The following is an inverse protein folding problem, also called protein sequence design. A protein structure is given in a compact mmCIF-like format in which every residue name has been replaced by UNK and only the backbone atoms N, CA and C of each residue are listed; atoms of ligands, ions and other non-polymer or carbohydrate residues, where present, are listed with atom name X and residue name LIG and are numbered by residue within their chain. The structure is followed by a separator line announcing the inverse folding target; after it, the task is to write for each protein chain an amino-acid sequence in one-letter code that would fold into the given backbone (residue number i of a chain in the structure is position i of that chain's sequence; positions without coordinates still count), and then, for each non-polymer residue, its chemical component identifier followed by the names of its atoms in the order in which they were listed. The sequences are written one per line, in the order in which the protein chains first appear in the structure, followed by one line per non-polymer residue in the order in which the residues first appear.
data_IF_676512358244
#
_entry.id   IF_676512358244
#
_cell.length_a   1.000
_cell.length_b   1.000
_cell.length_c   1.000
_cell.angle_alpha   90.00
_cell.angle_beta   90.00
_cell.angle_gamma   90.00
#
_symmetry.space_group_name_H-M   'P 1'
#
loop_
_entity.id
_entity.type
_entity.pdbx_description
1 polymer ?
#
# COMPACT_ATOMS: atom_id res chain seq x y z
N UNK A 1 35.29 5.55 12.65
CA UNK A 1 33.94 6.21 12.82
C UNK A 1 32.78 5.81 12.99
N UNK A 2 32.27 5.02 13.58
CA UNK A 2 30.64 4.37 12.96
C UNK A 2 29.76 4.83 13.28
N UNK A 3 29.02 5.87 12.25
CA UNK A 3 28.09 6.76 12.64
C UNK A 3 26.46 5.85 13.29
N UNK A 4 26.20 6.42 14.27
CA UNK A 4 25.08 6.05 15.29
C UNK A 4 23.73 6.54 14.78
N UNK A 5 23.13 5.75 13.60
CA UNK A 5 22.17 5.90 12.74
C UNK A 5 21.07 6.16 13.56
N UNK A 6 20.56 6.29 13.83
CA UNK A 6 18.78 7.01 15.02
C UNK A 6 18.22 5.70 15.37
N UNK A 7 17.69 5.38 16.48
CA UNK A 7 17.01 4.36 16.54
C UNK A 7 15.74 4.52 16.41
N UNK A 8 14.80 4.19 15.61
CA UNK A 8 13.83 4.66 15.32
C UNK A 8 13.05 4.04 16.70
N UNK A 9 12.74 4.57 17.65
CA UNK A 9 12.05 4.42 19.34
C UNK A 9 10.86 3.66 18.78
N UNK A 10 10.21 3.38 17.83
CA UNK A 10 8.56 2.63 17.29
C UNK A 10 8.62 1.64 17.38
N UNK A 11 9.57 0.99 16.93
CA UNK A 11 9.03 -0.64 16.35
C UNK A 11 9.04 -1.51 17.56
N UNK A 12 7.72 -2.26 17.97
CA UNK A 12 7.55 -3.09 18.99
C UNK A 12 7.73 -4.25 18.85
N UNK A 13 8.13 -4.70 17.32
CA UNK A 13 8.52 -6.17 17.20
C UNK A 13 9.26 -6.32 15.71
N UNK A 14 10.07 -7.50 15.87
CA UNK A 14 10.85 -7.60 14.87
C UNK A 14 10.46 -9.32 14.42
N UNK A 15 10.62 -9.55 13.27
CA UNK A 15 10.19 -11.01 12.81
C UNK A 15 11.15 -11.81 12.13
N UNK A 16 11.19 -13.45 12.22
CA UNK A 16 12.36 -14.33 12.26
C UNK A 16 11.43 -15.29 11.20
N UNK A 17 11.98 -15.69 9.67
CA UNK A 17 11.44 -16.47 9.44
C UNK A 17 11.79 -17.93 9.37
N UNK A 18 11.17 -18.81 10.31
CA UNK A 18 12.06 -20.03 10.73
C UNK A 18 11.44 -21.70 9.69
N UNK A 19 12.18 -22.05 9.84
CA UNK A 19 12.31 -23.26 9.57
C UNK A 19 11.61 -24.27 10.07
N UNK A 20 10.46 -25.27 9.87
CA UNK A 20 10.15 -26.25 10.71
C UNK A 20 10.82 -26.93 11.95
N UNK A 21 12.19 -26.58 11.18
CA UNK A 21 13.32 -27.64 11.86
C UNK A 21 13.52 -26.99 13.52
N UNK A 22 13.77 -25.49 12.98
CA UNK A 22 14.47 -24.99 13.71
C UNK A 22 13.20 -24.43 14.48
N UNK A 23 12.52 -24.10 14.41
CA UNK A 23 11.34 -23.52 15.21
C UNK A 23 10.88 -25.08 16.17
N UNK A 24 11.03 -26.01 16.02
CA UNK A 24 10.65 -27.12 16.65
C UNK A 24 11.85 -27.84 17.57
N UNK A 25 13.37 -27.13 17.43
CA UNK A 25 14.65 -26.72 18.37
C UNK A 25 13.87 -26.05 19.42
N UNK A 26 13.50 -24.81 18.79
CA UNK A 26 13.47 -23.62 19.83
C UNK A 26 12.40 -23.88 20.93
N UNK A 27 11.24 -24.61 20.48
CA UNK A 27 9.95 -24.99 21.23
C UNK A 27 10.50 -26.01 22.39
N UNK A 28 11.65 -27.29 21.97
CA UNK A 28 12.13 -28.13 22.57
C UNK A 28 13.31 -27.68 23.61
N UNK A 29 14.05 -26.90 23.36
CA UNK A 29 15.31 -26.88 23.95
C UNK A 29 15.28 -25.01 24.86
N UNK A 30 14.44 -24.64 24.29
CA UNK A 30 13.92 -23.14 24.90
C UNK A 30 15.03 -22.12 24.08
N UNK A 31 15.97 -22.31 23.07
CA UNK A 31 16.60 -21.42 22.66
C UNK A 31 17.28 -22.17 20.85
N UNK A 32 17.57 -21.16 20.54
CA UNK A 32 18.25 -21.47 19.15
C UNK A 32 19.38 -20.34 18.32
N UNK A 33 20.38 -21.03 18.72
CA UNK A 33 21.56 -20.04 17.56
C UNK A 33 21.30 -20.05 16.06
N UNK A 34 20.18 -20.23 15.68
CA UNK A 34 19.31 -20.05 14.00
C UNK A 34 20.00 -20.99 13.01
N UNK A 35 19.71 -20.63 11.54
CA UNK A 35 20.52 -21.17 10.71
C UNK A 35 21.52 -21.03 10.41
N UNK A 36 22.70 -21.93 9.33
CA UNK A 36 23.74 -22.00 9.03
C UNK A 36 24.17 -20.37 9.04
N UNK A 37 23.33 -19.91 8.09
CA UNK A 37 23.86 -18.47 7.78
C UNK A 37 24.04 -17.82 9.08
N UNK A 38 23.26 -17.92 10.34
CA UNK A 38 23.31 -16.96 11.33
C UNK A 38 24.76 -18.09 12.02
N UNK A 39 24.64 -18.83 11.76
CA UNK A 39 25.97 -19.55 12.75
C UNK A 39 27.35 -18.82 12.28
N UNK A 40 27.37 -18.64 10.77
CA UNK A 40 28.72 -18.34 10.19
C UNK A 40 29.08 -16.94 10.30
N UNK A 41 27.37 -16.07 10.45
CA UNK A 41 27.38 -14.82 10.23
C UNK A 41 27.63 -13.74 11.90
N UNK A 42 27.85 -14.89 12.98
CA UNK A 42 27.79 -14.42 14.30
C UNK A 42 26.60 -13.83 14.95
N UNK A 43 25.30 -13.38 14.60
CA UNK A 43 24.07 -12.43 14.71
C UNK A 43 23.06 -13.70 14.03
N UNK A 44 22.12 -13.29 14.39
CA UNK A 44 20.54 -14.15 14.56
C UNK A 44 20.14 -13.16 13.57
N UNK A 45 19.85 -13.33 11.87
CA UNK A 45 19.13 -12.73 10.86
C UNK A 45 17.55 -12.51 10.99
N UNK A 46 16.69 -11.24 11.34
CA UNK A 46 15.44 -10.72 11.72
C UNK A 46 15.44 -9.83 10.33
N UNK A 47 13.89 -9.74 10.53
CA UNK A 47 13.57 -8.33 9.40
C UNK A 47 12.47 -7.89 10.00
N UNK A 48 12.16 -6.57 9.88
CA UNK A 48 11.07 -5.24 10.07
C UNK A 48 9.78 -6.16 9.21
N UNK A 49 8.70 -6.06 9.90
CA UNK A 49 7.50 -6.39 8.94
C UNK A 49 7.51 -6.14 7.37
N UNK A 50 7.76 -4.93 7.16
CA UNK A 50 7.32 -4.34 5.82
C UNK A 50 8.70 -5.82 5.38
N UNK A 51 9.50 -5.94 5.69
CA UNK A 51 11.11 -6.45 5.10
C UNK A 51 10.66 -8.13 4.24
N UNK A 52 9.44 -8.84 5.69
CA UNK A 52 9.81 -10.19 5.63
C UNK A 52 8.88 -10.34 4.22
N UNK A 53 8.54 -9.91 2.99
CA UNK A 53 8.09 -10.02 2.05
C UNK A 53 9.20 -10.69 0.94
N UNK A 54 10.18 -9.75 0.78
CA UNK A 54 11.23 -9.57 -0.33
C UNK A 54 12.24 -10.68 0.37
N UNK A 55 12.84 -11.01 2.04
CA UNK A 55 13.01 -12.04 2.19
C UNK A 55 12.73 -13.34 2.17
N UNK A 56 11.42 -13.53 2.21
CA UNK A 56 10.20 -14.88 1.72
C UNK A 56 10.80 -15.09 0.20
N UNK A 57 10.36 -14.15 -0.49
CA UNK A 57 10.75 -13.72 -1.96
C UNK A 57 12.16 -14.49 -2.63
N UNK A 58 13.10 -13.75 -1.88
CA UNK A 58 14.97 -13.70 -2.35
C UNK A 58 14.88 -15.53 -1.93
N UNK A 59 14.97 -15.87 -0.57
CA UNK A 59 15.70 -16.84 0.00
C UNK A 59 14.69 -18.13 0.74
N UNK A 60 13.18 -17.83 0.78
CA UNK A 60 12.31 -19.33 0.86
C UNK A 60 11.70 -19.66 -0.54
N UNK A 61 11.84 -19.21 -1.33
CA UNK A 61 10.65 -19.22 -2.56
C UNK A 61 10.72 -20.82 -3.25
N UNK A 62 11.71 -21.67 -3.24
CA UNK A 62 12.02 -22.73 -3.93
C UNK A 62 12.47 -24.05 -2.60
N UNK A 63 11.99 -23.42 -1.23
CA UNK A 63 11.80 -24.39 -0.06
C UNK A 63 11.21 -25.44 -0.16
N UNK A 64 11.65 -26.38 0.37
CA UNK A 64 10.69 -27.62 0.45
C UNK A 64 9.96 -27.25 2.08
N UNK A 65 11.00 -27.10 2.83
CA UNK A 65 10.39 -27.18 4.23
C UNK A 65 9.26 -26.31 4.83
N UNK A 66 8.17 -26.45 5.68
CA UNK A 66 7.41 -25.69 5.99
C UNK A 66 8.27 -24.50 6.84
N UNK A 67 7.32 -23.59 7.01
CA UNK A 67 8.25 -22.31 7.26
C UNK A 67 7.00 -21.59 8.17
N UNK A 68 8.03 -20.92 9.44
CA UNK A 68 7.14 -20.27 10.76
C UNK A 68 7.18 -18.89 10.36
N UNK A 69 6.55 -17.94 10.58
CA UNK A 69 6.80 -16.45 11.24
C UNK A 69 6.66 -16.21 12.51
N UNK A 70 7.76 -15.79 12.87
CA UNK A 70 7.88 -15.62 14.29
C UNK A 70 7.72 -14.46 14.41
N UNK A 71 7.05 -13.80 15.53
CA UNK A 71 6.87 -12.18 16.43
C UNK A 71 7.53 -11.99 17.30
N UNK A 72 9.04 -11.36 17.00
CA UNK A 72 10.13 -11.27 18.59
C UNK A 72 9.86 -9.76 19.05
N UNK A 73 10.00 -9.66 20.51
CA UNK A 73 9.54 -8.48 21.55
C UNK A 73 10.70 -7.73 21.29
N UNK A 74 11.12 -6.28 20.64
CA UNK A 74 12.48 -5.98 20.45
C UNK A 74 13.35 -5.79 22.20
N UNK A 75 11.30 -5.30 22.94
CA UNK A 75 11.68 -4.88 24.31
C UNK A 75 12.49 -5.92 25.00
N UNK A 76 12.42 -7.14 24.98
CA UNK A 76 13.36 -8.66 24.72
C UNK A 76 14.46 -8.88 24.66
N UNK A 77 14.86 -8.58 23.69
CA UNK A 77 16.29 -8.05 22.95
C UNK A 77 17.16 -6.88 23.21
N UNK A 78 16.45 -6.04 24.13
CA UNK A 78 17.55 -5.01 24.21
C UNK A 78 18.74 -4.47 23.61
N UNK A 79 20.12 -4.38 24.32
CA UNK A 79 20.86 -3.90 23.73
C UNK A 79 21.67 -4.60 22.61
N UNK A 80 21.06 -5.66 22.37
CA UNK A 80 21.69 -7.06 21.72
C UNK A 80 20.99 -7.06 20.58
N UNK A 81 20.00 -6.49 19.86
CA UNK A 81 19.28 -5.66 18.71
C UNK A 81 20.08 -4.52 17.98
N UNK A 82 20.97 -5.23 16.98
CA UNK A 82 21.51 -3.71 15.81
C UNK A 82 20.38 -4.09 14.38
N UNK A 83 20.78 -2.68 14.41
CA UNK A 83 19.92 -2.28 12.72
C UNK A 83 21.37 -1.72 12.09
N UNK A 84 21.73 -2.66 10.97
CA UNK A 84 22.90 -2.73 10.11
C UNK A 84 22.42 -2.61 8.44
N UNK A 85 23.20 -1.79 8.09
CA UNK A 85 22.88 -1.40 6.48
C UNK A 85 23.65 -2.41 5.47
N UNK A 86 23.12 -2.58 4.82
CA UNK A 86 22.69 -4.24 4.04
C UNK A 86 23.24 -3.25 2.61
N UNK A 87 23.35 -2.59 2.06
CA UNK A 87 23.70 -2.31 0.39
C UNK A 87 23.14 -0.75 0.53
N UNK A 88 23.03 0.69 1.18
CA UNK A 88 22.94 1.63 1.10
C UNK A 88 21.67 2.68 1.21
N UNK A 89 20.82 1.25 1.25
CA UNK A 89 19.40 1.48 1.12
C UNK A 89 18.26 0.65 2.28
N UNK A 90 19.01 -0.55 2.33
CA UNK A 90 18.30 -1.45 3.60
C UNK A 90 19.01 -1.59 4.60
N UNK A 91 18.29 -1.02 5.62
CA UNK A 91 18.62 -1.63 6.77
C UNK A 91 18.14 -2.67 7.83
N UNK A 92 18.76 -3.88 8.18
CA UNK A 92 18.40 -5.15 8.42
C UNK A 92 18.56 -4.94 9.88
N UNK A 93 17.40 -5.64 11.10
CA UNK A 93 17.48 -6.15 12.39
C UNK A 93 18.59 -7.24 12.45
N UNK A 94 19.72 -7.16 13.01
CA UNK A 94 20.62 -8.46 13.60
C UNK A 94 20.35 -8.31 15.25
N UNK A 95 20.06 -9.56 15.26
CA UNK A 95 20.37 -9.98 17.29
C UNK A 95 21.63 -10.56 17.45
N UNK A 96 22.52 -9.53 17.96
CA UNK A 96 23.92 -10.74 18.79
C UNK A 96 23.49 -10.73 19.94
N UNK A 97 23.18 -10.60 20.58
CA UNK A 97 23.19 -10.52 22.30
C UNK A 97 23.85 -9.23 22.58
N UNK A 98 23.86 -8.87 24.33
CA UNK A 98 24.91 -8.05 24.71
C UNK A 98 26.09 -8.17 24.41
N UNK A 99 26.30 -6.78 24.27
CA UNK A 99 28.16 -6.46 23.99
C UNK A 99 27.83 -7.29 22.51
N UNK A 100 27.44 -7.85 21.55
CA UNK A 100 28.03 -8.40 20.57
C UNK A 100 28.71 -9.97 20.15
N UNK A 101 27.76 -10.63 21.96
CA UNK A 101 28.67 -11.64 22.18
C UNK A 101 28.14 -12.77 21.64
N UNK A 102 27.18 -12.72 20.33
CA UNK A 102 26.57 -13.90 19.65
C UNK A 102 25.67 -15.01 20.95
N UNK A 103 24.52 -14.51 21.37
CA UNK A 103 23.35 -15.16 22.15
C UNK A 103 22.56 -15.69 21.83
N UNK A 104 22.24 -17.29 21.71
CA UNK A 104 21.12 -17.86 21.17
C UNK A 104 19.69 -16.97 21.65
N UNK A 105 19.10 -16.98 20.71
CA UNK A 105 17.17 -16.49 20.42
C UNK A 105 16.58 -17.45 21.57
N UNK A 106 16.08 -17.04 22.67
CA UNK A 106 15.01 -17.93 23.81
C UNK A 106 13.75 -17.67 22.95
N UNK A 107 13.04 -19.00 23.40
CA UNK A 107 11.79 -18.78 23.38
C UNK A 107 10.59 -17.64 24.11
N UNK A 108 11.21 -17.05 24.97
CA UNK A 108 10.27 -16.11 25.70
C UNK A 108 10.47 -15.04 24.89
N UNK A 109 11.14 -14.46 24.37
CA UNK A 109 11.43 -13.45 23.13
C UNK A 109 10.10 -13.61 22.15
N UNK A 110 10.03 -14.55 21.76
CA UNK A 110 8.81 -15.05 20.78
C UNK A 110 7.13 -14.67 21.35
N UNK A 111 6.54 -13.48 21.18
CA UNK A 111 5.36 -13.57 21.27
C UNK A 111 4.25 -14.30 20.33
N UNK A 112 4.76 -14.25 18.99
CA UNK A 112 3.77 -14.99 18.47
C UNK A 112 4.52 -15.70 17.54
N UNK A 113 3.99 -17.17 17.48
CA UNK A 113 4.62 -18.18 15.92
C UNK A 113 3.26 -18.19 15.05
N UNK A 114 3.65 -18.05 13.61
CA UNK A 114 2.27 -18.55 12.48
C UNK A 114 3.07 -19.51 11.41
N UNK A 115 2.44 -20.70 10.94
CA UNK A 115 2.88 -20.95 9.76
C UNK A 115 2.82 -20.20 8.54
N UNK A 116 3.57 -20.07 7.89
CA UNK A 116 3.47 -19.79 6.32
C UNK A 116 2.96 -20.55 5.60
N UNK A 117 1.80 -20.31 4.85
CA UNK A 117 1.38 -21.41 3.32
C UNK A 117 1.87 -20.44 2.09
N UNK A 118 2.98 -21.42 1.60
CA UNK A 118 2.88 -21.56 0.32
C UNK A 118 1.77 -22.05 -0.53
N UNK A 119 1.52 -20.84 -1.79
CA UNK A 119 0.49 -21.42 -2.76
C UNK A 119 0.65 -20.47 -4.32
N UNK A 120 0.60 -21.08 -4.91
CA UNK A 120 1.18 -20.16 -6.36
C UNK A 120 2.34 -19.26 -6.40
N UNK A 121 3.56 -19.69 -5.78
CA UNK A 121 4.31 -18.55 -5.24
C UNK A 121 4.09 -17.34 -4.41
N UNK A 122 3.13 -17.53 -3.98
CA UNK A 122 3.04 -16.68 -2.72
C UNK A 122 3.09 -17.26 -1.52
N UNK A 123 3.20 -16.26 -0.74
CA UNK A 123 3.10 -16.91 1.12
C UNK A 123 2.37 -15.86 1.59
N UNK A 124 1.33 -16.55 2.51
CA UNK A 124 0.39 -16.73 3.07
C UNK A 124 0.53 -17.07 4.60
N UNK A 125 0.37 -15.20 5.30
CA UNK A 125 0.08 -15.74 7.01
C UNK A 125 -0.71 -14.38 7.60
N UNK A 126 -1.15 -14.65 8.59
CA UNK A 126 -2.33 -13.56 9.29
C UNK A 126 -1.54 -12.38 9.65
N UNK A 127 -0.27 -13.10 10.06
CA UNK A 127 0.53 -11.31 11.07
C UNK A 127 0.85 -10.78 9.67
N UNK A 128 0.84 -11.47 8.59
CA UNK A 128 1.59 -10.79 7.51
C UNK A 128 -0.31 -9.78 6.76
N UNK A 129 -1.13 -10.17 7.11
CA UNK A 129 -2.44 -9.46 6.46
C UNK A 129 -2.98 -8.27 6.99
N UNK A 130 -2.32 -8.32 8.02
CA UNK A 130 -2.96 -6.40 8.38
C UNK A 130 -1.70 -5.37 7.98
N UNK A 131 -1.08 -5.47 7.63
CA UNK A 131 0.55 -4.75 7.10
C UNK A 131 0.04 -4.92 5.51
N UNK A 132 -0.25 -5.66 5.18
CA UNK A 132 -0.65 -6.45 3.32
C UNK A 132 -1.93 -5.14 3.43
N UNK A 133 -2.77 -4.62 4.29
CA UNK A 133 -4.03 -4.16 4.46
C UNK A 133 -3.11 -2.63 4.79
N UNK A 134 -2.41 -1.77 5.25
CA UNK A 134 -1.39 -0.97 5.34
C UNK A 134 -0.67 -0.81 3.87
N UNK A 135 -0.37 -1.46 3.46
CA UNK A 135 0.63 -1.38 2.15
C UNK A 135 0.13 -1.48 0.84
N UNK A 136 -1.19 -2.59 1.03
CA UNK A 136 -1.46 -3.06 -0.26
C UNK A 136 -3.29 -1.66 -0.57
N UNK A 137 -3.58 -1.31 0.80
CA UNK A 137 -4.80 -0.49 0.37
C UNK A 137 -3.97 0.76 -0.19
N UNK A 138 -3.00 1.47 0.12
CA UNK A 138 -2.28 2.92 -0.61
C UNK A 138 -2.00 1.56 -2.24
N UNK A 139 -2.59 0.58 -2.46
CA UNK A 139 -1.97 -0.19 -3.61
C UNK A 139 -3.00 -0.74 -4.61
N UNK A 140 -4.18 -0.88 -4.05
CA UNK A 140 -5.24 -0.99 -4.34
C UNK A 140 -5.60 -0.44 -5.35
N UNK A 141 -4.70 -0.02 -6.48
CA UNK A 141 -4.82 0.87 -8.09
C UNK A 141 -6.34 0.87 -8.51
N UNK A 142 -7.40 1.13 -7.78
CA UNK A 142 -8.37 0.92 -8.36
C UNK A 142 -8.92 1.38 -9.61
N UNK A 143 -8.30 1.91 -10.44
CA UNK A 143 -7.75 1.76 -11.95
C UNK A 143 -7.41 0.47 -12.15
N UNK A 144 -5.87 -0.07 -12.02
CA UNK A 144 -5.72 -1.74 -12.27
C UNK A 144 -6.94 -3.19 -12.25
N UNK A 145 -7.73 -2.54 -11.12
CA UNK A 145 -8.38 -3.81 -10.90
C UNK A 145 -9.65 -3.03 -11.49
N UNK A 146 -9.53 -1.59 -12.49
CA UNK A 146 -11.21 -1.81 -13.38
C UNK A 146 -12.52 -1.34 -12.53
N UNK A 147 -12.30 -1.14 -11.19
CA UNK A 147 -13.31 -0.31 -10.78
C UNK A 147 -13.21 1.08 -10.42
N UNK A 148 -12.36 1.83 -10.71
CA UNK A 148 -12.52 3.40 -10.81
C UNK A 148 -11.34 3.41 -12.23
N UNK A 149 -12.17 3.58 -13.42
CA UNK A 149 -11.33 3.98 -14.53
C UNK A 149 -10.11 5.15 -13.92
N UNK A 150 -9.12 5.20 -14.62
CA UNK A 150 -7.75 6.38 -13.99
C UNK A 150 -8.77 7.28 -15.15
N UNK A 151 -9.22 7.58 -15.89
CA UNK A 151 -9.93 9.04 -16.73
C UNK A 151 -10.69 9.50 -15.33
N UNK A 152 -11.08 8.86 -14.28
CA UNK A 152 -11.89 9.46 -13.02
C UNK A 152 -11.40 10.62 -12.17
N UNK A 153 -9.76 10.39 -11.92
CA UNK A 153 -9.17 11.42 -11.82
C UNK A 153 -8.18 12.20 -12.54
N UNK A 154 -8.15 13.31 -12.72
CA UNK A 154 -7.59 14.17 -13.62
C UNK A 154 -7.05 15.02 -12.36
N UNK A 155 -5.74 15.82 -12.47
CA UNK A 155 -5.72 16.68 -12.16
C UNK A 155 -6.13 18.26 -13.25
N UNK A 156 -6.39 19.07 -11.84
CA UNK A 156 -6.67 20.76 -12.71
C UNK A 156 -5.55 21.20 -12.52
N UNK A 157 -5.23 21.92 -13.31
CA UNK A 157 -4.08 22.99 -13.64
C UNK A 157 -4.50 24.16 -12.61
N UNK A 158 -3.77 24.53 -11.65
CA UNK A 158 -3.35 25.78 -11.42
C UNK A 158 -2.73 26.34 -11.82
N UNK A 159 -1.32 26.39 -11.04
CA UNK A 159 0.00 27.02 -11.33
C UNK A 159 0.81 25.72 -11.65
N UNK A 160 0.65 24.78 -11.79
CA UNK A 160 0.85 23.38 -12.78
C UNK A 160 2.42 22.97 -12.02
N UNK A 161 3.00 23.51 -11.17
CA UNK A 161 3.97 23.23 -10.36
C UNK A 161 4.21 21.53 -9.20
N UNK A 162 3.11 21.23 -9.33
CA UNK A 162 2.50 19.62 -8.97
C UNK A 162 1.94 18.48 -10.04
N UNK A 163 2.37 18.88 -10.80
CA UNK A 163 1.77 17.96 -12.05
C UNK A 163 2.95 17.59 -13.35
N UNK A 164 3.29 16.59 -13.14
CA UNK A 164 3.97 15.74 -14.01
C UNK A 164 3.57 16.14 -15.70
N UNK A 165 4.16 17.13 -16.44
CA UNK A 165 3.97 17.18 -17.85
C UNK A 165 3.66 15.70 -18.41
N UNK A 166 4.42 14.91 -18.39
CA UNK A 166 4.44 13.98 -19.39
C UNK A 166 3.66 12.93 -19.00
N UNK A 167 3.46 12.71 -17.40
CA UNK A 167 2.97 11.18 -16.89
C UNK A 167 1.78 11.37 -15.91
N UNK A 168 1.33 12.78 -15.14
CA UNK A 168 0.01 12.80 -14.88
C UNK A 168 -1.29 12.97 -15.76
N UNK A 169 -2.44 12.43 -15.65
CA UNK A 169 -3.59 12.34 -16.33
C UNK A 169 -4.08 14.23 -15.87
N UNK A 170 -3.51 15.24 -16.87
CA UNK A 170 -4.33 16.53 -16.37
C UNK A 170 -5.06 17.15 -17.78
N UNK A 171 -4.95 16.53 -18.81
CA UNK A 171 -5.45 16.56 -20.20
C UNK A 171 -5.90 15.13 -21.21
N UNK A 172 -6.99 15.26 -21.35
CA UNK A 172 -8.32 13.59 -21.96
C UNK A 172 -7.93 13.33 -20.84
N UNK A 173 -7.75 11.89 -21.44
CA UNK A 173 -8.29 10.24 -19.92
C UNK A 173 -7.02 9.65 -19.96
N UNK A 174 -6.18 10.07 -20.99
CA UNK A 174 -4.80 9.09 -20.25
C UNK A 174 -3.65 10.36 -20.46
N UNK A 175 -2.33 9.91 -19.84
CA UNK A 175 -1.13 10.65 -19.88
C UNK A 175 -0.57 10.95 -21.28
N UNK A 176 0.19 12.37 -21.13
CA UNK A 176 0.56 12.94 -22.45
C UNK A 176 1.94 11.90 -23.35
N UNK A 177 1.90 11.29 -22.48
CA UNK A 177 3.66 10.44 -22.66
C UNK A 177 2.51 8.88 -23.69
N UNK A 178 1.26 8.51 -23.05
CA UNK A 178 0.89 7.98 -23.87
C UNK A 178 -0.01 8.24 -25.03
N UNK A 179 0.00 9.40 -25.21
CA UNK A 179 -0.66 10.27 -26.21
C UNK A 179 0.60 10.59 -27.75
N UNK A 180 1.29 11.09 -27.15
CA UNK A 180 2.45 11.68 -27.69
C UNK A 180 3.39 10.76 -27.77
N UNK A 181 3.97 9.67 -27.97
CA UNK A 181 4.98 8.75 -27.60
C UNK A 181 6.50 9.34 -28.23
N UNK A 182 6.33 10.02 -29.48
CA UNK A 182 7.48 10.24 -30.44
C UNK A 182 8.31 11.71 -30.03
N UNK A 183 7.29 12.92 -29.33
CA UNK A 183 7.44 13.89 -28.39
C UNK A 183 8.01 13.20 -27.30
N UNK A 184 7.07 12.71 -26.42
CA UNK A 184 8.08 12.34 -25.36
C UNK A 184 9.59 10.97 -24.93
N UNK A 185 9.84 10.90 -26.25
CA UNK A 185 11.49 10.25 -26.69
C UNK A 185 12.23 11.53 -27.19
N UNK A 186 11.44 12.51 -27.48
CA UNK A 186 12.12 14.21 -27.86
C UNK A 186 12.49 14.61 -26.31
N UNK A 187 12.27 14.46 -25.63
CA UNK A 187 11.93 15.40 -24.26
C UNK A 187 13.75 14.68 -23.63
N UNK A 188 14.49 16.03 -23.19
CA UNK A 188 15.43 15.65 -22.35
C UNK A 188 15.27 15.71 -20.94
N UNK A 189 14.38 16.18 -20.43
CA UNK A 189 13.39 16.40 -19.20
C UNK A 189 12.22 15.92 -18.93
N UNK A 190 12.22 14.07 -18.42
CA UNK A 190 10.69 13.65 -18.78
C UNK A 190 9.82 13.89 -17.64
N UNK A 191 10.94 14.15 -16.55
CA UNK A 191 9.51 14.64 -15.15
C UNK A 191 9.51 16.25 -14.95
N UNK A 192 9.52 17.01 -16.37
CA UNK A 192 9.25 18.29 -16.26
C UNK A 192 7.49 18.36 -15.89
N UNK A 193 7.58 19.71 -14.96
CA UNK A 193 6.32 20.05 -14.77
C UNK A 193 5.78 20.99 -15.40
N UNK A 194 4.32 20.66 -15.42
CA UNK A 194 3.05 21.61 -16.51
C UNK A 194 3.43 23.18 -17.01
N UNK A 195 4.09 23.40 -15.18
CA UNK A 195 4.26 25.11 -15.02
C UNK A 195 5.57 25.50 -15.73
N UNK A 196 6.10 24.65 -15.62
CA UNK A 196 7.67 25.15 -16.68
C UNK A 196 7.77 24.65 -17.94
N UNK A 197 6.34 24.04 -18.22
CA UNK A 197 6.50 23.66 -19.78
C UNK A 197 5.41 24.28 -20.28
N UNK A 198 4.42 24.70 -19.48
CA UNK A 198 3.26 25.21 -20.32
C UNK A 198 2.58 26.60 -19.84
N UNK A 199 3.38 28.18 -20.31
CA UNK A 199 3.04 29.08 -19.30
C UNK A 199 1.48 29.68 -19.96
N UNK A 200 0.51 29.11 -19.79
CA UNK A 200 -1.04 29.53 -20.89
C UNK A 200 -1.13 30.10 -22.54
N UNK A 201 0.45 29.62 -22.82
CA UNK A 201 -0.03 30.33 -23.99
C UNK A 201 0.97 29.63 -25.52
N UNK A 202 2.02 29.29 -25.10
CA UNK A 202 3.45 28.81 -25.21
C UNK A 202 4.02 27.98 -24.49
N UNK A 203 4.73 26.31 -25.11
CA UNK A 203 5.15 25.47 -24.60
C UNK A 203 6.79 26.07 -24.96
N UNK A 204 7.69 25.54 -23.40
CA UNK A 204 8.72 25.73 -23.51
C UNK A 204 9.60 24.46 -23.79
N UNK A 205 9.74 24.04 -24.88
CA UNK A 205 10.51 22.76 -24.99
C UNK A 205 12.21 22.71 -25.37
N UNK A 206 12.34 21.57 -24.58
CA UNK A 206 14.02 21.45 -24.30
C UNK A 206 14.00 19.80 -25.43
N UNK A 207 14.10 20.14 -26.63
CA UNK A 207 13.77 18.97 -27.22
C UNK A 207 15.66 18.26 -27.32
N UNK A 208 15.69 16.83 -27.13
CA UNK A 208 16.95 16.31 -27.45
C UNK A 208 17.48 16.58 -29.05
N UNK A 209 16.89 16.92 -29.63
CA UNK A 209 17.02 17.12 -31.03
C UNK A 209 15.96 17.69 -31.81
N UNK A 210 16.22 18.33 -32.93
CA UNK A 210 14.69 19.24 -33.88
C UNK A 210 13.76 18.01 -34.05
N UNK A 211 12.91 18.85 -34.11
CA UNK A 211 11.64 17.78 -34.83
C UNK A 211 12.15 17.66 -36.48
N UNK A 212 11.72 16.41 -37.20
CA UNK A 212 12.05 15.94 -38.67
C UNK A 212 10.49 16.03 -39.42
N UNK A 213 9.97 16.42 -38.90
CA UNK A 213 8.90 16.79 -39.45
C UNK A 213 8.03 15.02 -39.62
N UNK A 214 6.77 14.99 -40.76
CA UNK A 214 5.81 13.88 -40.58
C UNK A 214 4.54 13.82 -39.28
N UNK A 215 4.95 13.03 -38.78
CA UNK A 215 4.31 12.41 -38.28
C UNK A 215 4.79 12.58 -36.01
N UNK A 216 5.74 13.74 -35.96
CA UNK A 216 6.33 14.41 -35.23
C UNK A 216 5.89 15.85 -34.93
N UNK A 217 5.56 16.12 -36.29
CA UNK A 217 4.55 17.55 -36.42
C UNK A 217 3.44 17.55 -36.37
N UNK A 218 2.48 16.28 -36.79
CA UNK A 218 1.30 16.06 -36.20
C UNK A 218 1.08 15.78 -34.73
N UNK A 219 2.02 15.21 -34.15
CA UNK A 219 2.20 14.61 -33.12
C UNK A 219 1.75 16.18 -32.15
N UNK A 220 3.07 17.28 -32.53
CA UNK A 220 3.02 18.36 -32.40
C UNK A 220 1.64 19.12 -32.14
N UNK A 221 1.00 19.40 -33.44
CA UNK A 221 0.15 20.47 -33.86
C UNK A 221 -0.93 19.59 -32.70
N UNK A 222 -1.08 18.81 -32.79
CA UNK A 222 -2.08 18.07 -32.05
C UNK A 222 -1.79 18.17 -30.57
N UNK A 223 -1.07 18.17 -29.54
CA UNK A 223 -0.64 18.41 -28.91
C UNK A 223 -0.71 20.09 -28.14
N UNK A 224 -0.07 20.77 -29.30
CA UNK A 224 -0.77 22.43 -29.11
C UNK A 224 -1.90 22.97 -29.46
N UNK A 225 -2.87 21.85 -30.07
CA UNK A 225 -4.33 22.15 -30.18
C UNK A 225 -5.02 21.90 -28.77
N UNK A 226 -5.09 21.07 -27.67
CA UNK A 226 -5.17 20.71 -26.90
C UNK A 226 -4.83 21.19 -26.01
N UNK A 227 -3.80 21.69 -25.59
CA UNK A 227 -3.10 22.62 -24.69
C UNK A 227 -3.62 23.99 -24.71
N UNK A 228 -4.70 24.31 -25.83
CA UNK A 228 -5.35 25.85 -25.68
C UNK A 228 -6.43 25.38 -24.74
N UNK A 229 -7.25 24.28 -24.76
CA UNK A 229 -7.73 24.22 -23.30
C UNK A 229 -7.50 24.20 -22.16
N UNK A 230 -6.49 24.20 -21.88
CA UNK A 230 -5.71 24.88 -20.34
C UNK A 230 -5.27 25.68 -20.51
N UNK A 231 -6.00 26.45 -19.26
CA UNK A 231 -5.41 27.83 -18.11
C UNK A 231 -5.20 27.45 -17.02
N UNK A 232 -3.70 28.18 -16.76
CA UNK A 232 -2.87 28.33 -15.92
C UNK A 232 -3.29 29.25 -14.48
N UNK A 233 -3.63 28.82 -13.72
CA UNK A 233 -4.03 29.86 -12.74
C UNK A 233 -3.00 30.15 -11.64
N UNK A 234 -3.27 31.35 -10.10
CA UNK A 234 -2.35 31.63 -9.41
C UNK A 234 -2.93 30.67 -8.32
N UNK A 235 -3.28 29.35 -8.57
CA UNK A 235 -4.07 28.84 -7.27
C UNK A 235 -3.13 27.22 -7.19
N UNK A 236 -2.58 26.74 -6.17
CA UNK A 236 -1.91 25.41 -6.12
C UNK A 236 -3.23 24.52 -7.49
N UNK A 237 -2.31 23.64 -7.78
CA UNK A 237 -2.85 22.26 -8.41
C UNK A 237 -3.46 21.71 -7.60
N UNK A 238 -5.09 21.10 -8.20
CA UNK A 238 -5.73 20.30 -7.38
C UNK A 238 -6.44 18.92 -7.99
N UNK A 239 -6.81 17.64 -7.64
CA UNK A 239 -7.62 17.20 -8.13
C UNK A 239 -9.11 17.16 -8.99
N UNK A 240 -8.99 16.53 -9.84
CA UNK A 240 -10.71 16.74 -10.20
C UNK A 240 -11.01 15.19 -10.60
N UNK A 241 -12.72 15.23 -9.61
CA UNK A 241 -13.32 13.92 -9.86
C UNK A 241 -14.46 13.85 -11.15
N UNK A 242 -13.82 13.17 -12.14
CA UNK A 242 -15.28 13.19 -13.11
C UNK A 242 -16.08 11.80 -12.78
N UNK A 243 -16.37 11.45 -11.94
CA UNK A 243 -17.77 10.64 -11.57
C UNK A 243 -18.89 11.58 -11.18
N UNK A 244 -18.91 12.59 -10.97
CA UNK A 244 -19.69 13.41 -10.60
C UNK A 244 -19.54 15.15 -10.97
N UNK A 245 -20.55 15.56 -11.03
CA UNK A 245 -20.72 16.99 -11.50
C UNK A 245 -20.03 18.10 -10.70
N UNK A 246 -19.79 17.63 -9.18
CA UNK A 246 -19.39 18.85 -8.25
C UNK A 246 -17.63 18.88 -8.78
N UNK A 247 -17.15 18.51 -9.62
CA UNK A 247 -15.60 18.45 -9.71
C UNK A 247 -14.99 17.67 -8.51
N UNK A 248 -15.58 17.37 -6.90
CA UNK A 248 -14.97 17.04 -6.10
C UNK A 248 -15.20 15.36 -5.66
N UNK A 249 -14.31 14.74 -5.25
CA UNK A 249 -14.34 13.43 -4.69
C UNK A 249 -15.43 13.52 -3.64
N UNK A 250 -16.61 12.65 -4.05
CA UNK A 250 -17.62 12.08 -3.10
C UNK A 250 -17.56 10.31 -2.65
N UNK A 251 -17.51 10.07 -1.55
CA UNK A 251 -17.83 8.54 -1.77
C UNK A 251 -19.53 8.33 -2.40
N UNK A 252 -20.13 9.00 -1.68
CA UNK A 252 -21.34 8.90 -2.37
C UNK A 252 -21.38 8.86 -3.90
N UNK A 253 -21.05 9.41 -4.53
CA UNK A 253 -20.80 9.56 -6.20
C UNK A 253 -20.02 8.01 -6.79
N UNK A 254 -18.53 7.95 -5.94
CA UNK A 254 -17.78 6.59 -6.26
C UNK A 254 -18.78 5.39 -5.88
N UNK A 255 -19.67 4.92 -5.01
CA UNK A 255 -20.39 4.09 -4.74
C UNK A 255 -21.49 3.40 -6.08
N UNK A 256 -22.18 5.22 -6.04
CA UNK A 256 -22.97 5.00 -6.96
C UNK A 256 -22.73 4.65 -8.58
N UNK A 257 -21.16 4.87 -9.12
CA UNK A 257 -20.51 4.42 -10.29
C UNK A 257 -20.04 2.82 -9.60
N UNK A 258 -20.01 2.67 -9.04
CA UNK A 258 -19.62 1.24 -8.29
C UNK A 258 -20.74 0.33 -8.83
N UNK A 259 -21.88 0.68 -8.05
CA UNK A 259 -23.23 0.18 -8.21
C UNK A 259 -23.90 -0.12 -9.33
N UNK A 260 -23.45 0.79 -9.86
CA UNK A 260 -23.69 0.88 -11.80
C UNK A 260 -23.25 -0.45 -12.75
N UNK A 261 -21.99 -0.18 -12.33
CA UNK A 261 -20.74 -1.60 -12.91
C UNK A 261 -21.12 -2.74 -12.64
N UNK A 262 -21.21 -3.30 -11.07
CA UNK A 262 -21.80 -4.24 -10.51
C UNK A 262 -23.07 -5.29 -10.37
N UNK A 263 -24.13 -4.08 -10.35
CA UNK A 263 -25.46 -4.90 -10.55
C UNK A 263 -26.22 -4.89 -11.51
N UNK A 264 -26.96 -5.93 -11.65
CA UNK A 264 -28.08 -5.98 -12.66
C UNK A 264 -28.80 -5.27 -12.77
N UNK A 265 -29.34 -4.63 -14.00
CA UNK A 265 -30.08 -3.27 -14.33
C UNK A 265 -31.55 -3.54 -13.14
N UNK A 266 -31.97 -3.72 -12.47
CA UNK A 266 -33.12 -4.27 -11.89
C UNK A 266 -33.01 -4.19 -10.18
N UNK A 267 -31.59 -3.97 -9.88
CA UNK A 267 -32.14 -3.49 -8.20
C UNK A 267 -31.53 -2.23 -8.05
N UNK A 268 -32.37 -1.10 -7.35
CA UNK A 268 -31.86 0.15 -6.73
C UNK A 268 -31.28 -0.57 -5.54
N UNK A 269 -29.75 -0.22 -5.61
CA UNK A 269 -28.94 -0.52 -4.83
C UNK A 269 -29.28 0.54 -3.39
N UNK A 270 -29.65 1.83 -3.77
CA UNK A 270 -30.01 2.54 -3.22
C UNK A 270 -31.14 3.47 -3.65
N UNK A 271 -32.35 3.13 -3.05
CA UNK A 271 -33.53 4.41 -2.84
C UNK A 271 -33.10 5.72 -2.24
N UNK A 272 -33.18 7.08 -3.04
CA UNK A 272 -33.34 8.44 -2.10
C UNK A 272 -34.17 8.11 -0.58
N UNK A 273 -33.84 7.23 -0.04
CA UNK A 273 -34.35 7.04 1.55
C UNK A 273 -32.46 7.33 2.00
N UNK A 274 -33.26 8.44 3.30
CA UNK A 274 -31.97 8.41 4.32
C UNK A 274 -31.43 7.42 4.18
N UNK A 275 -30.20 6.46 4.51
CA UNK A 275 -29.34 5.19 5.17
C UNK A 275 -28.78 6.28 6.51
N UNK A 276 -30.04 5.43 7.02
CA UNK A 276 -30.12 5.51 8.85
C UNK A 276 -29.18 4.48 9.21
N UNK A 277 -28.59 4.57 10.41
CA UNK A 277 -27.86 3.96 11.16
C UNK A 277 -28.58 2.48 11.63
N UNK A 278 -30.06 2.41 11.21
CA UNK A 278 -30.54 1.60 11.44
C UNK A 278 -30.59 0.54 9.69
N UNK A 279 -30.75 1.07 8.99
CA UNK A 279 -30.76 0.84 7.78
C UNK A 279 -29.32 0.13 7.60
N UNK A 280 -28.27 0.29 7.83
CA UNK A 280 -26.74 0.47 7.77
C UNK A 280 -26.45 -1.18 8.45
N UNK A 281 -27.03 -0.41 9.85
CA UNK A 281 -26.74 -1.95 11.40
C UNK A 281 -28.01 -3.36 11.17
N UNK A 282 -29.28 -3.04 10.83
CA UNK A 282 -30.08 -3.84 10.96
C UNK A 282 -30.39 -4.59 9.53
N UNK A 283 -30.60 -3.60 9.01
CA UNK A 283 -31.59 -4.48 7.26
C UNK A 283 -30.86 -4.95 6.35
N UNK A 284 -29.52 -3.96 5.92
CA UNK A 284 -28.80 -4.08 5.07
C UNK A 284 -28.01 -4.76 5.16
N UNK A 285 -28.40 -6.18 3.85
CA UNK A 285 -27.82 -7.63 4.17
C UNK A 285 -26.13 -7.72 3.99
N UNK A 286 -25.82 -6.49 3.31
CA UNK A 286 -24.20 -6.35 2.69
C UNK A 286 -23.54 -5.75 4.20
N UNK A 287 -24.26 -4.95 5.24
CA UNK A 287 -23.42 -4.43 6.25
C UNK A 287 -23.46 -5.62 7.15
N UNK A 288 -24.63 -6.39 7.39
CA UNK A 288 -25.25 -7.91 8.35
C UNK A 288 -23.91 -8.61 8.21
N UNK A 289 -23.37 -8.72 7.12
CA UNK A 289 -22.35 -9.78 6.72
C UNK A 289 -21.02 -9.33 7.45
N UNK A 290 -20.89 -8.28 6.66
CA UNK A 290 -19.50 -7.17 7.01
C UNK A 290 -19.42 -7.00 8.75
N UNK A 291 -20.48 -6.92 9.31
CA UNK A 291 -20.51 -6.67 10.92
C UNK A 291 -20.27 -8.23 11.12
N UNK A 292 -20.78 -9.22 11.08
CA UNK A 292 -20.34 -10.81 10.96
C UNK A 292 -18.96 -11.03 11.56
N UNK A 293 -18.01 -10.80 10.03
CA UNK A 293 -16.81 -11.16 10.21
C UNK A 293 -16.00 -10.10 10.69
N UNK A 294 -16.70 -9.03 11.35
CA UNK A 294 -15.50 -7.82 12.25
C UNK A 294 -16.11 -8.27 13.47
N UNK A 295 -17.25 -8.56 13.84
CA UNK A 295 -17.21 -9.51 15.37
C UNK A 295 -16.63 -10.92 15.28
N UNK A 296 -16.47 -11.13 14.49
CA UNK A 296 -15.54 -12.97 14.10
C UNK A 296 -13.49 -12.12 14.38
N UNK A 297 -13.63 -11.61 13.75
CA UNK A 297 -12.31 -10.84 13.56
C UNK A 297 -11.94 -10.48 14.60
N UNK A 298 -12.90 -9.61 15.64
CA UNK A 298 -12.33 -9.35 16.89
C UNK A 298 -12.68 -9.91 17.93
N UNK A 299 -12.77 -11.38 17.24
CA UNK A 299 -13.11 -12.26 18.79
C UNK A 299 -14.18 -11.92 19.92
N UNK A 300 -14.27 -11.37 19.23
CA UNK A 300 -16.42 -10.70 20.38
C UNK A 300 -17.01 -11.45 20.30
N UNK A 301 -17.02 -12.22 21.56
CA UNK A 301 -18.04 -13.38 21.52
C UNK A 301 -19.61 -12.22 22.55
N UNK A 302 -20.22 -11.96 21.02
CA UNK A 302 -21.09 -11.48 20.99
C UNK A 302 -22.32 -12.69 21.67
N UNK A 303 -23.33 -12.65 22.89
CA UNK A 303 -24.00 -13.91 23.53
C UNK A 303 -25.09 -13.67 22.32
N UNK A 304 -25.19 -14.19 21.19
CA UNK A 304 -26.19 -14.54 19.99
C UNK A 304 -27.59 -14.77 20.78
N UNK A 305 -28.34 -13.81 20.91
CA UNK A 305 -29.79 -13.34 20.67
C UNK A 305 -30.43 -12.31 21.79
N UNK A 306 -29.39 -10.79 21.50
CA UNK A 306 -29.96 -9.53 22.10
C UNK A 306 -31.08 -8.77 20.79
N UNK A 307 -32.34 -8.62 21.08
CA UNK A 307 -33.43 -7.96 19.82
C UNK A 307 -32.10 -6.68 20.18
N UNK A 308 -32.28 -6.12 18.58
CA UNK A 308 -31.11 -4.92 18.09
C UNK A 308 -31.95 -3.96 18.98
N UNK A 309 -32.98 -3.77 19.98
CA UNK A 309 -32.97 -2.44 20.86
C UNK A 309 -32.07 -2.70 22.10
N UNK A 310 -31.65 -3.97 22.75
CA UNK A 310 -31.08 -4.01 23.54
C UNK A 310 -29.52 -3.55 23.63
N UNK A 311 -29.40 -4.05 22.32
CA UNK A 311 -27.77 -3.41 21.25
C UNK A 311 -27.80 -2.15 21.44
N UNK A 312 -28.75 -1.31 20.71
CA UNK A 312 -29.23 -0.09 20.95
C UNK A 312 -28.99 0.72 22.54
N UNK A 313 -29.59 -0.01 23.49
CA UNK A 313 -29.62 0.80 24.46
C UNK A 313 -28.21 0.45 25.07
N UNK A 314 -27.65 -0.61 24.94
CA UNK A 314 -26.07 -0.55 25.46
C UNK A 314 -25.43 0.35 24.85
N UNK A 315 -25.48 0.74 23.71
CA UNK A 315 -24.16 1.42 23.39
C UNK A 315 -24.36 2.72 23.55
N UNK A 316 -25.68 3.28 23.92
CA UNK A 316 -26.31 4.86 24.35
C UNK A 316 -25.79 4.32 25.72
N UNK A 317 -26.00 3.63 26.75
CA UNK A 317 -25.16 3.42 27.68
C UNK A 317 -24.25 3.82 27.84
N UNK A 318 -23.08 3.83 27.03
CA UNK A 318 -21.76 4.23 27.16
C UNK A 318 -21.47 5.68 26.58
N UNK A 319 -22.30 6.50 26.17
CA UNK A 319 -22.65 7.94 25.94
C UNK A 319 -22.60 8.57 27.22
#
# INVERSE_FOLDING_TARGET
MAGNVGLNENEEYVYRISTAGEWSELQKSGCTYGQQLDKDSRYIHLSKLNQVKSTLERFYMNTSDDLFLLQIDCKKLGDGLLYEDVDGSNVFPHFYGPSRSYVPLTLDMVVKAEKIISSNGQFICSMLSYSWLESDLHKVDLHKVGLVPISCMKRKIGDGVSTLFWHDVWINDTSLAQQFPRLFLLEECINVVVGDHWNGSRFSWNWRRPLRGGIEDEQYHMICDIAKQVTIAQSEDSWRWSCDTMDSFSVNALRKHLDCLSLPSHHRATSNGLESIYHTMSECIITIKVWKWVVKWLDLNLPFQLPLNEFLDFVNSQA
#
